data_IF_956636517068
#
_entry.id   IF_956636517068
#
_cell.length_a   1.000
_cell.length_b   1.000
_cell.length_c   1.000
_cell.angle_alpha   90.00
_cell.angle_beta   90.00
_cell.angle_gamma   90.00
#
_symmetry.space_group_name_H-M   'P 1'
#
loop_
_entity.id
_entity.type
_entity.pdbx_description
1 polymer ?
#
# COMPACT_ATOMS: atom_id res chain seq x y z
N UNK A 1 -7.86 -4.31 29.63
CA UNK A 1 -6.91 -4.76 29.14
C UNK A 1 -6.87 -3.78 27.69
N UNK A 2 -6.26 -2.23 27.27
CA UNK A 2 -6.00 -1.68 26.41
C UNK A 2 -5.79 -2.35 25.39
N UNK A 3 -6.32 -2.41 24.45
CA UNK A 3 -5.65 -3.53 23.02
C UNK A 3 -5.00 -1.77 22.57
N UNK A 4 -4.22 -2.29 22.53
CA UNK A 4 -3.35 -1.68 21.54
C UNK A 4 -3.14 -1.73 20.14
N UNK A 5 -4.29 -1.05 19.48
CA UNK A 5 -4.13 -1.59 17.79
C UNK A 5 -2.50 -1.05 17.50
N UNK A 6 -2.04 -1.50 17.26
CA UNK A 6 -0.54 -1.85 16.44
C UNK A 6 -0.97 -1.51 14.88
N UNK A 7 -1.63 -0.24 14.53
CA UNK A 7 -1.76 0.72 13.42
C UNK A 7 -0.98 0.01 12.45
N UNK A 8 -0.67 -0.81 11.43
CA UNK A 8 0.07 -0.99 10.32
C UNK A 8 0.91 0.62 10.28
N UNK A 9 2.26 0.18 9.60
CA UNK A 9 3.30 1.05 9.25
C UNK A 9 2.40 2.18 8.35
N UNK A 10 1.55 1.71 7.29
CA UNK A 10 1.23 2.42 6.37
C UNK A 10 0.44 3.78 6.90
N UNK A 11 -0.47 2.73 8.37
CA UNK A 11 -1.40 4.00 8.69
C UNK A 11 -0.64 5.17 9.38
N UNK A 12 0.78 5.33 9.90
CA UNK A 12 1.11 5.92 10.59
C UNK A 12 2.00 6.87 9.25
N UNK A 13 2.44 6.19 8.25
CA UNK A 13 2.71 6.74 6.96
C UNK A 13 1.93 7.98 6.72
N UNK A 14 0.07 7.78 6.69
CA UNK A 14 -0.39 8.38 5.65
C UNK A 14 -1.25 9.45 6.95
N UNK A 15 -1.32 9.22 7.93
CA UNK A 15 -1.37 10.21 9.11
C UNK A 15 0.10 11.24 9.16
N UNK A 16 1.23 10.94 9.08
CA UNK A 16 2.56 11.95 8.83
C UNK A 16 2.02 12.84 8.27
N UNK A 17 1.82 12.06 6.36
CA UNK A 17 2.02 12.47 5.13
C UNK A 17 0.50 13.88 5.12
N UNK A 18 0.13 13.71 5.49
CA UNK A 18 -1.47 14.22 5.60
C UNK A 18 -1.36 15.56 7.05
N UNK A 19 -0.41 15.52 7.63
CA UNK A 19 -0.03 16.83 8.97
C UNK A 19 0.81 17.39 8.10
N UNK A 20 1.69 17.01 7.09
CA UNK A 20 2.72 17.84 6.34
C UNK A 20 2.48 18.39 5.12
N UNK A 21 1.89 20.13 4.92
CA UNK A 21 1.47 20.23 3.84
C UNK A 21 2.61 20.27 2.77
N UNK A 22 3.93 20.56 3.00
CA UNK A 22 4.99 20.08 2.08
C UNK A 22 4.56 19.24 1.09
N UNK A 23 4.12 17.93 1.40
CA UNK A 23 3.87 16.41 0.24
C UNK A 23 2.48 16.41 -0.27
N UNK A 24 1.40 17.61 0.14
CA UNK A 24 -0.05 17.67 -0.21
C UNK A 24 0.39 18.85 -1.53
N UNK A 25 1.39 19.68 -1.54
CA UNK A 25 1.31 20.80 -2.37
C UNK A 25 2.83 19.91 -3.64
N UNK A 26 2.82 18.66 -3.13
CA UNK A 26 3.76 18.15 -4.57
C UNK A 26 3.11 17.80 -5.98
N UNK A 27 3.45 18.29 -6.87
CA UNK A 27 2.31 18.57 -8.19
C UNK A 27 2.81 16.77 -8.65
N UNK A 28 3.99 16.32 -8.07
CA UNK A 28 4.44 15.17 -8.69
C UNK A 28 3.95 13.76 -7.67
N UNK A 29 2.92 14.11 -6.49
CA UNK A 29 3.11 13.84 -5.60
C UNK A 29 3.86 11.95 -4.99
N UNK A 30 4.59 12.67 -5.19
CA UNK A 30 5.97 11.29 -5.02
C UNK A 30 5.68 10.64 -3.77
N UNK A 31 4.80 11.25 -2.33
CA UNK A 31 4.60 10.68 -0.93
C UNK A 31 3.90 9.92 -1.53
N UNK A 32 3.27 8.76 -2.89
CA UNK A 32 2.31 8.12 -3.33
C UNK A 32 2.91 6.41 -3.47
N UNK A 33 4.39 6.88 -4.22
CA UNK A 33 5.12 5.80 -4.45
C UNK A 33 5.40 4.76 -3.02
N UNK A 34 5.44 4.99 -1.92
CA UNK A 34 4.73 4.55 -0.62
C UNK A 34 3.76 3.51 -0.73
N UNK A 35 2.86 4.51 -0.30
CA UNK A 35 1.42 3.98 0.09
C UNK A 35 1.30 2.79 -1.49
N UNK A 36 2.00 3.04 -2.65
CA UNK A 36 2.27 1.80 -3.62
C UNK A 36 2.13 0.45 -2.99
N UNK A 37 3.83 1.00 -2.66
CA UNK A 37 4.65 -0.36 -2.29
C UNK A 37 3.72 -1.49 -0.80
N UNK A 38 3.19 -0.06 0.04
CA UNK A 38 2.18 -1.39 0.97
C UNK A 38 1.40 -1.59 0.60
N UNK A 39 0.47 -1.12 -0.22
CA UNK A 39 -0.58 -1.88 -1.30
C UNK A 39 -0.42 -3.17 -1.64
N UNK A 40 1.09 -2.81 -2.17
CA UNK A 40 1.56 -4.17 -3.27
C UNK A 40 2.04 -5.57 -2.70
N UNK A 41 2.65 -5.09 -1.61
CA UNK A 41 3.15 -6.12 -0.43
C UNK A 41 2.76 -6.61 0.58
N UNK A 42 1.58 -5.74 1.59
CA UNK A 42 0.90 -5.90 2.33
C UNK A 42 -0.23 -7.12 2.34
N UNK A 43 -0.70 -8.12 3.12
CA UNK A 43 -1.53 -9.13 2.60
C UNK A 43 -3.06 -8.53 2.63
N UNK A 44 -4.19 -9.07 2.05
CA UNK A 44 -5.28 -8.30 1.25
C UNK A 44 -6.16 -7.85 2.70
N UNK A 45 -6.43 -8.91 3.55
CA UNK A 45 -6.66 -8.43 4.88
C UNK A 45 -5.94 -7.24 5.58
N UNK A 46 -5.02 -7.17 5.76
CA UNK A 46 -4.12 -5.93 6.28
C UNK A 46 -4.52 -4.67 5.71
N UNK A 47 -4.36 -4.81 4.18
CA UNK A 47 -4.27 -3.43 3.20
C UNK A 47 -5.84 -2.82 3.54
N UNK A 48 -6.96 -3.41 3.30
CA UNK A 48 -7.52 -3.12 2.90
C UNK A 48 -8.83 -2.93 4.85
N UNK A 49 -8.27 -3.52 5.64
CA UNK A 49 -8.42 -3.19 7.06
C UNK A 49 -7.94 -1.64 7.27
N UNK A 50 -6.57 -1.31 6.87
CA UNK A 50 -6.03 0.20 7.14
C UNK A 50 -6.50 0.86 5.91
N UNK A 51 -6.99 0.76 5.10
CA UNK A 51 -7.74 2.00 3.97
C UNK A 51 -9.01 2.40 4.37
N UNK A 52 -9.88 1.55 5.01
CA UNK A 52 -10.90 1.43 5.67
C UNK A 52 -10.79 1.91 7.01
N UNK A 53 -9.86 2.16 7.63
CA UNK A 53 -9.52 2.93 8.95
C UNK A 53 -9.20 3.95 8.56
N UNK A 54 -8.51 4.84 7.60
CA UNK A 54 -7.69 5.96 7.00
C UNK A 54 -8.89 6.62 6.86
N UNK A 55 -9.94 5.86 5.94
CA UNK A 55 -11.22 6.41 5.66
C UNK A 55 -12.12 6.88 6.74
N UNK A 56 -12.63 6.48 7.70
CA UNK A 56 -12.93 6.79 8.94
C UNK A 56 -12.27 7.75 9.53
N UNK A 57 -11.28 7.49 9.58
CA UNK A 57 -10.32 8.84 10.22
C UNK A 57 -10.80 10.02 10.24
N UNK A 58 -10.66 10.50 8.28
CA UNK A 58 -10.67 11.30 7.52
C UNK A 58 -12.46 11.89 7.67
N UNK A 59 -13.34 10.79 7.80
CA UNK A 59 -14.74 11.08 8.00
C UNK A 59 -15.18 11.83 9.40
N UNK A 60 -14.01 11.37 10.45
CA UNK A 60 -13.94 11.43 11.81
C UNK A 60 -13.33 13.51 12.10
N UNK A 61 -13.10 13.72 10.91
CA UNK A 61 -12.27 15.27 10.96
C UNK A 61 -10.95 14.86 11.80
N UNK A 62 -10.06 13.91 12.10
CA UNK A 62 -8.76 13.70 12.56
C UNK A 62 -8.01 14.19 11.48
N UNK A 63 -8.33 14.00 10.22
CA UNK A 63 -7.48 14.31 8.91
C UNK A 63 -7.76 15.65 8.46
N UNK A 64 -7.35 16.65 7.94
CA UNK A 64 -7.64 17.41 7.39
C UNK A 64 -8.43 17.46 6.29
N UNK A 65 -9.25 17.94 6.11
CA UNK A 65 -9.80 18.39 4.39
C UNK A 65 -8.95 18.75 2.96
N UNK A 66 -7.68 19.22 3.66
CA UNK A 66 -6.91 19.70 2.15
C UNK A 66 -6.12 18.95 1.60
N UNK A 67 -6.07 17.59 2.37
CA UNK A 67 -5.68 16.73 2.02
C UNK A 67 -5.95 15.68 0.74
N UNK A 68 -6.61 16.27 -0.28
CA UNK A 68 -7.84 15.98 -1.46
C UNK A 68 -6.80 14.92 -2.25
N UNK A 69 -5.95 15.09 -2.53
CA UNK A 69 -4.84 14.02 -3.00
C UNK A 69 -5.06 12.51 -2.74
N UNK A 70 -4.15 13.01 -1.57
CA UNK A 70 -4.15 11.48 -0.45
C UNK A 70 -5.29 10.91 -0.40
N UNK A 71 -6.41 11.48 0.10
CA UNK A 71 -7.52 10.64 0.26
C UNK A 71 -8.43 10.59 -1.36
N UNK A 72 -8.15 11.26 -2.29
CA UNK A 72 -8.90 10.75 -3.55
C UNK A 72 -7.44 9.17 -3.72
N UNK A 73 -6.57 8.97 -4.00
CA UNK A 73 -5.73 7.53 -3.91
C UNK A 73 -6.45 6.55 -2.92
N UNK A 74 -6.16 7.10 -1.57
CA UNK A 74 -7.19 5.56 -0.59
C UNK A 74 -8.38 4.90 -0.92
N UNK A 75 -9.22 6.27 -1.63
CA UNK A 75 -10.81 6.17 -1.88
C UNK A 75 -10.39 4.79 -3.06
N UNK A 76 -9.60 5.45 -3.85
CA UNK A 76 -9.46 4.47 -5.46
C UNK A 76 -8.81 2.99 -4.64
N UNK A 77 -8.03 3.21 -4.13
CA UNK A 77 -7.43 1.88 -3.43
C UNK A 77 -8.01 0.86 -2.41
N UNK A 78 -9.20 1.82 -2.25
CA UNK A 78 -10.24 1.23 -1.54
C UNK A 78 -11.40 0.06 -2.10
N UNK A 79 -11.66 1.40 -3.22
CA UNK A 79 -12.65 1.39 -4.19
C UNK A 79 -12.25 -0.07 -5.04
N UNK A 80 -11.39 -0.17 -5.51
CA UNK A 80 -10.67 -1.12 -6.86
C UNK A 80 -9.79 -2.49 -5.50
N UNK A 81 -10.28 -3.53 -5.97
CA UNK A 81 -9.72 -4.42 -5.12
C UNK A 81 -8.51 -4.91 -6.09
N UNK A 82 -7.34 -5.22 -5.70
CA UNK A 82 -6.58 -5.92 -6.24
C UNK A 82 -6.59 -7.10 -7.46
N UNK A 83 -6.27 -6.96 -8.24
CA UNK A 83 -6.29 -8.17 -8.91
C UNK A 83 -6.06 -9.86 -9.03
N UNK A 84 -6.00 -10.51 -9.80
CA UNK A 84 -5.76 -12.17 -9.13
C UNK A 84 -3.99 -11.62 -9.34
N UNK A 85 -3.78 -11.08 -10.45
CA UNK A 85 -2.25 -11.43 -10.83
C UNK A 85 -1.47 -10.91 -9.47
N UNK A 86 -1.82 -9.54 -9.06
CA UNK A 86 -1.38 -9.00 -7.86
C UNK A 86 -1.53 -9.75 -6.41
N UNK A 87 -2.64 -10.20 -6.25
CA UNK A 87 -2.59 -11.16 -5.08
C UNK A 87 -2.11 -12.35 -5.34
N UNK A 88 -1.38 -12.87 -6.32
CA UNK A 88 -0.53 -14.20 -6.45
C UNK A 88 1.03 -13.83 -6.99
N UNK A 89 1.04 -12.61 -7.12
CA UNK A 89 2.48 -11.97 -6.50
C UNK A 89 2.43 -11.82 -5.51
N UNK A 90 1.94 -11.37 -4.90
CA UNK A 90 2.53 -11.21 -3.64
C UNK A 90 2.42 -12.75 -2.66
N UNK A 91 1.36 -13.83 -2.70
CA UNK A 91 1.66 -14.95 -2.32
C UNK A 91 2.92 -16.10 -2.50
N UNK A 92 3.42 -15.44 -3.97
CA UNK A 92 4.55 -15.87 -4.40
C UNK A 92 6.05 -14.82 -3.60
N UNK A 93 5.74 -14.06 -3.48
CA UNK A 93 6.79 -12.80 -2.74
C UNK A 93 7.03 -13.34 -1.29
N UNK A 94 5.73 -13.88 -0.91
CA UNK A 94 5.81 -14.04 0.65
C UNK A 94 6.40 -15.38 0.88
N UNK A 95 6.18 -16.71 0.11
CA UNK A 95 6.89 -18.22 -0.23
C UNK A 95 7.86 -18.04 -0.25
N UNK A 96 8.51 -16.66 -1.00
CA UNK A 96 10.16 -16.33 -0.97
C UNK A 96 10.75 -15.39 -0.22
N UNK A 97 10.22 -15.93 1.24
CA UNK A 97 10.58 -15.32 2.47
C UNK A 97 10.92 -13.68 2.10
N UNK A 98 10.17 -13.26 1.37
CA UNK A 98 10.09 -11.80 0.54
C UNK A 98 11.89 -11.32 0.73
N UNK A 99 11.98 -12.19 -0.29
CA UNK A 99 13.66 -12.30 -0.82
C UNK A 99 13.64 -12.58 -2.64
N UNK A 100 12.85 -11.97 -2.94
CA UNK A 100 12.14 -12.19 -5.12
C UNK A 100 13.65 -12.29 -5.46
N UNK A 101 14.70 -11.62 -5.17
CA UNK A 101 16.37 -10.82 -6.14
C UNK A 101 16.55 -12.70 -5.85
N UNK A 102 16.66 -13.58 -4.91
CA UNK A 102 17.95 -14.35 -4.55
C UNK A 102 17.39 -15.88 -5.24
N UNK A 103 15.49 -15.53 -5.49
CA UNK A 103 15.28 -16.87 -5.87
C UNK A 103 14.20 -16.96 -7.09
N UNK A 104 13.95 -15.72 -7.16
CA UNK A 104 12.89 -15.66 -9.02
C UNK A 104 13.75 -15.99 -9.52
N UNK A 105 14.78 -16.27 -9.93
CA UNK A 105 15.88 -17.18 -11.59
C UNK A 105 15.26 -18.84 -11.23
N UNK A 106 15.21 -19.39 -10.41
CA UNK A 106 15.10 -20.58 -9.83
C UNK A 106 13.38 -20.90 -10.20
N UNK A 107 12.57 -20.08 -10.40
CA UNK A 107 11.08 -20.70 -10.88
C UNK A 107 11.35 -20.79 -11.73
N UNK A 108 10.26 -21.97 -12.15
CA UNK A 108 10.01 -22.45 -13.68
C UNK A 108 8.57 -21.28 -14.31
N UNK A 109 8.97 -20.39 -14.50
CA UNK A 109 8.09 -19.30 -15.35
C UNK A 109 8.86 -18.42 -16.53
N UNK A 110 8.55 -18.00 -16.93
CA UNK A 110 8.56 -17.33 -18.31
C UNK A 110 9.30 -15.18 -17.58
N UNK A 111 10.04 -15.55 -18.47
CA UNK A 111 10.66 -14.31 -17.80
C UNK A 111 9.91 -13.26 -17.53
N UNK A 112 9.04 -12.84 -18.53
CA UNK A 112 7.97 -11.71 -18.25
C UNK A 112 7.19 -11.68 -17.25
N UNK A 113 6.94 -12.82 -16.38
CA UNK A 113 6.65 -12.73 -14.63
C UNK A 113 7.53 -13.16 -13.77
N UNK A 114 8.91 -13.67 -14.22
CA UNK A 114 9.93 -13.11 -13.31
C UNK A 114 10.08 -11.87 -13.39
N UNK A 115 9.97 -10.67 -14.11
CA UNK A 115 10.44 -9.66 -13.88
C UNK A 115 9.30 -8.70 -13.06
N UNK A 116 7.65 -9.10 -13.44
CA UNK A 116 7.11 -9.27 -12.68
C UNK A 116 7.08 -9.11 -11.12
N UNK A 117 7.36 -9.92 -10.77
CA UNK A 117 7.58 -10.75 -9.13
C UNK A 117 8.92 -9.78 -8.82
N UNK A 118 9.91 -8.64 -9.41
CA UNK A 118 10.69 -8.30 -9.11
C UNK A 118 10.20 -6.91 -8.54
N UNK A 119 9.49 -6.52 -9.77
CA UNK A 119 8.73 -5.12 -9.74
C UNK A 119 7.59 -4.88 -9.54
N UNK A 120 7.40 -3.85 -8.29
CA UNK A 120 5.76 -3.52 -7.52
C UNK A 120 5.67 -2.38 -7.93
N UNK A 121 5.24 -2.10 -9.21
CA UNK A 121 4.70 -1.24 -9.76
C UNK A 121 3.08 -1.71 -10.09
N UNK A 122 2.29 -0.27 -10.17
CA UNK A 122 0.59 -0.67 -9.69
C UNK A 122 0.58 -1.00 -11.12
#
# INVERSE_FOLDING_TARGET
RAAGTNHPVLFHYVMMVAQKQEYMNDVEQRFTSIIWLYYMSMSHRQVYSTLGSLLRAQEAGVIPVRATALFTLIKDLHSRPRTLKQIVRLVIYQSLDRKPGLSVNKLPLPNSLKDYLLTFDP
#
